data_IF_331052398184
#
_entry.id   IF_331052398184
#
_cell.length_a   1.000
_cell.length_b   1.000
_cell.length_c   1.000
_cell.angle_alpha   90.00
_cell.angle_beta   90.00
_cell.angle_gamma   90.00
#
_symmetry.space_group_name_H-M   'P 1'
#
loop_
_entity.id
_entity.type
_entity.pdbx_description
1 polymer ?
#
# COMPACT_ATOMS: atom_id res chain seq x y z
N UNK A 1 10.89 -10.83 27.14
CA UNK A 1 9.65 -10.63 26.36
C UNK A 1 9.87 -10.34 25.71
N UNK A 2 10.95 -9.77 26.28
CA UNK A 2 10.42 -10.29 25.77
C UNK A 2 10.63 -9.54 25.06
N UNK A 3 10.56 -9.35 25.93
CA UNK A 3 10.70 -8.77 25.38
C UNK A 3 10.90 -8.80 24.57
N UNK A 4 11.60 -8.80 25.66
CA UNK A 4 11.20 -8.47 24.69
C UNK A 4 10.76 -7.61 24.31
N UNK A 5 11.63 -7.54 25.27
CA UNK A 5 10.79 -7.41 24.01
C UNK A 5 10.48 -6.32 23.66
N UNK A 6 11.29 -7.01 24.19
CA UNK A 6 10.04 -6.65 23.06
C UNK A 6 10.61 -6.34 22.49
N UNK A 7 10.66 -6.57 23.17
CA UNK A 7 9.73 -6.58 22.38
C UNK A 7 9.54 -6.47 21.98
N UNK A 8 10.20 -6.50 22.89
CA UNK A 8 9.48 -5.94 22.06
C UNK A 8 9.64 -5.32 22.28
N UNK A 9 10.29 -5.98 22.43
CA UNK A 9 10.20 -5.12 22.38
C UNK A 9 10.07 -4.45 21.85
N UNK A 10 10.71 -4.61 22.48
CA UNK A 10 10.05 -4.46 21.90
C UNK A 10 9.58 -4.28 21.37
N UNK A 11 9.85 -4.83 22.25
CA UNK A 11 9.00 -4.70 21.21
C UNK A 11 9.16 -5.49 21.09
N UNK A 12 8.60 -5.64 21.77
CA UNK A 12 7.64 -5.89 21.41
C UNK A 12 7.15 -6.29 21.27
N UNK A 13 7.20 -6.08 22.03
CA UNK A 13 6.59 -6.66 21.91
C UNK A 13 5.87 -6.38 21.31
N UNK A 14 6.14 -6.50 21.31
CA UNK A 14 5.10 -6.37 20.57
C UNK A 14 4.76 -7.02 20.32
N UNK A 15 4.46 -7.32 20.32
CA UNK A 15 3.87 -7.10 20.32
C UNK A 15 3.46 -7.73 20.51
N UNK A 16 3.34 -8.09 20.70
CA UNK A 16 1.77 -8.34 20.81
C UNK A 16 1.61 -8.32 19.94
N UNK A 17 1.03 -8.44 20.12
CA UNK A 17 0.56 -8.43 19.87
C UNK A 17 -0.89 -8.41 19.13
N UNK A 18 -0.48 -8.88 18.81
CA UNK A 18 -0.97 -9.40 17.73
C UNK A 18 -0.63 -9.40 17.21
N UNK A 19 -0.06 -10.48 17.38
CA UNK A 19 -0.29 -10.44 16.54
C UNK A 19 -0.03 -11.31 16.18
N UNK A 20 0.31 -11.52 16.12
CA UNK A 20 0.65 -11.39 15.19
C UNK A 20 1.22 -10.92 14.91
N UNK A 21 1.05 -10.70 14.72
CA UNK A 21 1.66 -9.71 14.21
C UNK A 21 1.83 -9.20 14.14
N UNK A 22 2.09 -8.45 12.94
CA UNK A 22 2.76 -8.24 14.22
C UNK A 22 1.95 -7.08 14.80
N UNK A 23 1.83 -6.40 15.95
CA UNK A 23 1.59 -5.56 16.42
C UNK A 23 2.61 -4.02 16.37
N UNK A 24 2.15 -3.43 15.54
CA UNK A 24 3.20 -2.10 15.53
C UNK A 24 2.30 -1.41 16.50
N UNK A 25 3.26 -0.55 17.71
CA UNK A 25 2.59 0.71 18.39
C UNK A 25 3.01 1.95 17.92
N UNK A 26 4.21 1.97 16.41
CA UNK A 26 4.60 3.62 15.53
C UNK A 26 3.76 2.90 14.56
N UNK A 27 2.80 3.30 13.66
CA UNK A 27 2.72 3.42 12.21
C UNK A 27 4.11 3.87 11.34
N UNK A 28 4.41 3.02 10.29
CA UNK A 28 5.79 3.50 9.58
C UNK A 28 5.49 4.80 8.95
N UNK A 29 6.58 5.55 9.02
CA UNK A 29 6.76 6.67 8.20
C UNK A 29 6.51 6.97 6.98
N UNK A 30 5.32 7.54 6.02
CA UNK A 30 5.72 7.58 4.69
C UNK A 30 6.84 7.56 4.06
N UNK A 31 7.01 7.37 2.76
CA UNK A 31 7.76 7.49 1.89
C UNK A 31 8.22 8.80 1.81
N UNK A 32 8.99 9.81 0.76
CA UNK A 32 9.13 10.65 0.02
C UNK A 32 7.84 10.76 -1.01
N UNK A 33 7.40 9.75 -1.73
CA UNK A 33 6.43 9.93 -2.71
C UNK A 33 5.09 9.93 -2.06
N UNK A 34 4.92 9.27 -0.99
CA UNK A 34 3.24 8.84 -0.55
C UNK A 34 3.58 10.43 -0.08
N UNK A 35 4.40 10.85 0.92
CA UNK A 35 4.66 12.65 1.31
C UNK A 35 3.90 13.54 0.37
N UNK A 36 4.15 13.19 -1.07
CA UNK A 36 4.10 13.70 -1.90
C UNK A 36 2.19 14.03 -2.29
N UNK A 37 2.27 12.82 -2.47
CA UNK A 37 0.45 12.74 -2.52
C UNK A 37 -0.05 12.95 -1.61
N UNK A 38 0.30 12.81 0.31
CA UNK A 38 -0.34 13.58 0.93
C UNK A 38 -0.53 14.98 0.97
N UNK A 39 0.65 16.00 0.51
CA UNK A 39 0.82 17.41 0.50
C UNK A 39 -0.47 17.77 -0.45
N UNK A 40 -0.28 17.43 -1.69
CA UNK A 40 -1.31 16.93 -2.70
C UNK A 40 -2.59 16.90 -2.16
N UNK A 41 -3.13 16.40 -1.18
CA UNK A 41 -4.28 16.43 -0.49
C UNK A 41 -4.80 17.37 0.52
N UNK A 42 -3.86 17.26 1.68
CA UNK A 42 -3.40 18.58 2.63
C UNK A 42 -3.45 19.69 1.85
N UNK A 43 -3.25 20.32 0.76
CA UNK A 43 -3.00 21.47 0.26
C UNK A 43 -4.75 21.53 -0.29
N UNK A 44 -5.35 20.46 -1.00
CA UNK A 44 -6.63 20.12 -1.35
C UNK A 44 -8.06 20.33 0.14
N UNK A 45 -7.39 20.26 1.31
CA UNK A 45 -7.87 20.34 2.45
C UNK A 45 -8.93 18.62 2.24
N UNK A 46 -8.24 18.08 2.48
CA UNK A 46 -8.88 16.46 1.66
C UNK A 46 -7.83 15.70 3.00
N UNK A 47 -9.22 15.36 3.93
CA UNK A 47 -8.57 14.44 4.96
C UNK A 47 -8.20 13.06 4.67
N UNK A 48 -7.26 12.59 5.33
CA UNK A 48 -6.92 11.19 4.79
C UNK A 48 -5.97 10.64 6.02
N UNK A 49 -5.24 9.63 6.35
CA UNK A 49 -4.73 8.43 6.67
C UNK A 49 -3.41 7.54 5.86
N UNK A 50 -1.78 8.01 6.30
CA UNK A 50 -1.39 7.02 6.24
C UNK A 50 -1.25 5.77 6.38
N UNK A 51 -1.00 4.74 5.76
CA UNK A 51 -0.49 3.17 6.47
C UNK A 51 -1.64 2.78 7.23
N UNK A 52 -3.26 2.95 6.58
CA UNK A 52 -4.15 2.31 7.23
C UNK A 52 -4.33 0.66 6.74
N UNK A 53 -4.58 0.14 7.87
CA UNK A 53 -5.00 -1.63 7.92
C UNK A 53 -6.56 -1.40 7.38
N UNK A 54 -6.93 -2.85 5.97
CA UNK A 54 -7.91 -2.68 5.61
C UNK A 54 -8.27 -4.67 5.65
N UNK A 55 -9.04 -4.95 5.81
CA UNK A 55 -9.10 -6.35 6.06
C UNK A 55 -9.81 -7.16 4.52
N UNK A 56 -9.34 -8.07 3.98
CA UNK A 56 -9.62 -8.86 2.88
C UNK A 56 -9.76 -9.71 3.15
N UNK A 57 -10.63 -11.00 2.16
CA UNK A 57 -10.43 -12.54 2.19
C UNK A 57 -9.73 -12.86 1.11
N UNK A 58 -8.80 -14.15 1.13
CA UNK A 58 -8.14 -14.35 0.05
C UNK A 58 -9.14 -15.63 -1.02
N UNK A 59 -8.88 -16.18 -1.78
CA UNK A 59 -9.56 -16.73 -2.54
C UNK A 59 -10.14 -18.11 -2.09
N UNK A 60 -9.36 -18.78 -0.77
CA UNK A 60 -9.17 -20.00 -0.34
C UNK A 60 -10.25 -18.99 1.08
N UNK A 61 -10.78 -17.73 1.44
CA UNK A 61 -11.48 -17.52 2.53
C UNK A 61 -11.00 -17.50 3.70
N UNK A 62 -9.66 -17.38 3.41
CA UNK A 62 -9.08 -16.53 4.82
C UNK A 62 -8.42 -15.16 4.79
N UNK A 63 -8.97 -14.68 6.12
CA UNK A 63 -8.61 -13.04 6.45
C UNK A 63 -7.53 -13.21 6.04
N UNK A 64 -7.12 -11.73 5.57
CA UNK A 64 -5.27 -11.33 5.89
C UNK A 64 -6.14 -9.59 5.60
N UNK A 65 -4.56 -8.91 6.55
CA UNK A 65 -4.61 -7.59 6.56
C UNK A 65 -3.44 -7.35 6.01
N UNK A 66 -4.31 -6.15 4.93
CA UNK A 66 -3.40 -5.16 4.03
C UNK A 66 -2.79 -3.72 4.82
N UNK A 67 -1.96 -3.13 4.92
CA UNK A 67 -1.48 -1.74 5.22
C UNK A 67 -1.54 -0.75 4.18
N UNK A 68 -2.51 -0.20 3.13
CA UNK A 68 -2.81 0.74 2.36
C UNK A 68 -1.95 1.71 2.58
N UNK A 69 -1.54 2.49 1.81
CA UNK A 69 -0.87 3.55 1.46
C UNK A 69 -1.11 4.65 1.90
N UNK A 70 -2.56 5.17 1.31
CA UNK A 70 -3.26 5.77 2.09
C UNK A 70 -4.81 6.11 1.45
N UNK A 71 -4.78 5.94 2.96
CA UNK A 71 -7.00 6.25 2.98
C UNK A 71 -7.48 7.20 3.39
N UNK A 72 -8.45 7.71 2.28
CA UNK A 72 -10.02 8.12 2.43
C UNK A 72 -11.18 8.32 2.82
N UNK A 73 -11.82 8.33 4.21
CA UNK A 73 -12.72 8.14 4.30
C UNK A 73 -13.77 8.23 3.25
N UNK A 74 -15.08 7.12 3.28
CA UNK A 74 -15.26 6.06 4.37
C UNK A 74 -14.41 5.19 3.64
N UNK A 75 -14.21 5.18 2.22
CA UNK A 75 -13.98 3.36 1.48
C UNK A 75 -13.05 3.94 0.75
N UNK A 76 -11.96 4.96 0.34
CA UNK A 76 -11.16 5.12 -0.84
C UNK A 76 -9.72 4.66 -0.64
N UNK A 77 -8.90 4.23 -0.82
CA UNK A 77 -7.94 3.94 -0.87
C UNK A 77 -6.91 4.54 -2.03
N UNK A 78 -5.51 5.09 -1.72
CA UNK A 78 -4.86 5.98 -3.06
C UNK A 78 -3.41 4.53 -2.72
N UNK A 79 -2.73 3.68 -3.49
CA UNK A 79 -1.76 3.16 -3.37
C UNK A 79 -0.59 3.52 -4.07
N UNK A 80 0.78 3.75 -3.65
CA UNK A 80 1.49 4.37 -4.94
C UNK A 80 2.51 2.94 -5.10
N UNK A 81 2.78 2.72 -6.32
CA UNK A 81 3.29 1.40 -6.84
C UNK A 81 4.67 2.20 -7.54
N UNK A 82 5.81 1.77 -6.80
CA UNK A 82 7.20 1.76 -7.37
C UNK A 82 7.58 1.37 -8.06
N UNK A 83 8.32 1.82 -9.00
CA UNK A 83 8.67 1.22 -10.44
C UNK A 83 9.26 0.10 -10.50
N UNK A 84 10.17 -0.21 -9.70
CA UNK A 84 10.70 -1.69 -9.73
C UNK A 84 9.99 -3.02 -8.74
N UNK A 85 9.78 -2.07 -7.59
CA UNK A 85 9.20 -2.93 -6.99
C UNK A 85 7.66 -3.76 -7.13
N UNK A 86 7.41 -3.04 -7.95
CA UNK A 86 5.73 -3.31 -8.63
C UNK A 86 5.88 -3.72 -9.91
N UNK A 87 6.90 -3.74 -10.48
CA UNK A 87 7.39 -3.99 -11.62
C UNK A 87 6.16 -3.75 -12.88
N UNK A 88 6.61 -1.99 -12.88
CA UNK A 88 5.64 -1.25 -13.88
C UNK A 88 5.45 -2.14 -15.14
N UNK A 89 4.09 -2.46 -15.55
CA UNK A 89 4.00 -3.24 -16.75
C UNK A 89 4.40 -2.52 -17.99
N UNK A 90 4.80 -1.13 -17.55
CA UNK A 90 5.20 -0.68 -18.67
C UNK A 90 6.49 -0.62 -18.91
N UNK A 91 7.27 -0.85 -18.36
CA UNK A 91 8.87 -1.10 -17.86
C UNK A 91 9.44 -2.56 -18.18
N UNK A 92 8.92 -3.54 -17.71
CA UNK A 92 8.90 -4.30 -17.24
C UNK A 92 7.84 -5.48 -18.12
N UNK A 93 8.84 -6.65 -18.63
CA UNK A 93 7.79 -8.03 -18.92
C UNK A 93 7.61 -8.67 -18.01
N UNK A 94 6.48 -9.85 -18.88
CA UNK A 94 6.31 -10.91 -17.92
C UNK A 94 7.40 -12.00 -17.13
N UNK A 95 8.21 -12.10 -17.76
CA UNK A 95 9.06 -12.75 -17.31
C UNK A 95 10.66 -12.32 -16.38
N UNK A 96 10.30 -10.41 -16.60
CA UNK A 96 11.51 -10.12 -16.42
C UNK A 96 11.69 -10.58 -14.73
N UNK A 97 12.90 -10.75 -14.03
CA UNK A 97 12.85 -11.37 -12.52
C UNK A 97 13.37 -10.20 -11.68
N UNK A 98 12.41 -9.89 -10.51
CA UNK A 98 12.31 -8.67 -9.40
C UNK A 98 13.20 -9.05 -8.27
N UNK A 99 13.40 -8.70 -7.69
CA UNK A 99 14.13 -8.98 -6.25
C UNK A 99 13.31 -9.07 -5.31
N UNK A 100 12.80 -9.76 -4.75
CA UNK A 100 11.91 -9.50 -3.78
C UNK A 100 12.57 -10.63 -1.94
N UNK A 101 12.46 -9.88 -1.21
CA UNK A 101 13.07 -10.15 0.45
C UNK A 101 13.88 -11.59 -0.10
N UNK A 102 14.83 -11.16 -0.90
CA UNK A 102 16.00 -12.02 -1.01
C UNK A 102 15.11 -12.82 -2.15
N UNK A 103 14.44 -13.25 -2.75
CA UNK A 103 14.41 -14.30 -4.06
C UNK A 103 14.04 -13.44 -5.27
N UNK A 104 14.36 -13.83 -6.74
CA UNK A 104 13.64 -13.66 -7.37
C UNK A 104 12.85 -14.15 -7.90
N UNK A 105 11.50 -13.35 -8.00
CA UNK A 105 10.32 -13.48 -8.52
C UNK A 105 9.85 -12.59 -10.03
N UNK A 106 8.81 -13.33 -10.96
CA UNK A 106 8.74 -12.71 -12.00
C UNK A 106 7.76 -11.86 -11.87
N UNK A 107 8.05 -11.24 -12.54
CA UNK A 107 7.04 -9.24 -12.89
C UNK A 107 5.31 -10.29 -13.34
N UNK A 108 5.16 -11.44 -14.20
CA UNK A 108 4.16 -11.44 -14.00
C UNK A 108 3.28 -12.04 -12.87
N UNK A 109 4.09 -12.69 -12.15
CA UNK A 109 3.53 -13.34 -10.07
C UNK A 109 3.01 -12.40 -9.69
N UNK A 110 4.24 -10.82 -9.41
CA UNK A 110 3.70 -10.05 -8.83
C UNK A 110 2.45 -9.18 -9.47
N UNK A 111 2.49 -9.30 -10.66
CA UNK A 111 1.42 -8.41 -11.07
C UNK A 111 -0.15 -9.29 -10.67
N UNK A 112 -0.06 -10.72 -10.91
CA UNK A 112 -1.22 -11.17 -10.39
C UNK A 112 -1.30 -11.62 -9.31
N UNK A 113 -0.93 -11.49 -8.08
CA UNK A 113 -0.47 -11.67 -6.77
C UNK A 113 -1.74 -10.06 -6.24
N UNK A 114 -0.56 -8.91 -6.99
CA UNK A 114 -1.44 -7.54 -6.51
C UNK A 114 -2.71 -7.57 -7.23
N UNK A 115 -2.72 -8.09 -8.48
CA UNK A 115 -4.69 -7.42 -8.85
C UNK A 115 -5.19 -8.48 -7.69
N UNK A 116 -5.52 -9.87 -7.64
CA UNK A 116 -6.13 -10.67 -6.65
C UNK A 116 -6.26 -10.02 -5.52
N UNK A 117 -5.25 -9.39 -4.48
CA UNK A 117 -5.38 -8.68 -3.27
C UNK A 117 -6.20 -7.38 -3.91
N UNK A 118 -5.94 -6.82 -4.77
CA UNK A 118 -7.17 -5.59 -4.74
C UNK A 118 -8.33 -5.60 -5.18
N UNK A 119 -8.56 -7.16 -5.93
CA UNK A 119 -9.84 -6.99 -6.45
C UNK A 119 -10.49 -8.02 -5.19
N UNK A 120 -9.77 -8.47 -4.12
CA UNK A 120 -10.72 -8.54 -3.13
C UNK A 120 -10.85 -7.47 -2.25
N UNK A 121 -10.02 -6.69 -2.34
CA UNK A 121 -10.67 -5.43 -1.12
C UNK A 121 -11.64 -4.89 -1.72
N UNK A 122 -11.52 -4.89 -3.08
CA UNK A 122 -12.59 -4.15 -4.25
C UNK A 122 -14.05 -4.28 -3.77
N UNK A 123 -14.02 -6.01 -3.34
CA UNK A 123 -15.40 -6.76 -3.12
C UNK A 123 -15.89 -6.37 -1.78
N UNK A 124 -14.95 -5.47 -0.85
CA UNK A 124 -15.74 -5.44 0.45
C UNK A 124 -16.00 -3.51 0.49
N UNK A 125 -16.10 -2.99 -0.98
CA UNK A 125 -16.82 -1.69 -1.22
C UNK A 125 -15.97 -0.79 -1.50
N UNK A 126 -14.17 -0.98 -1.42
CA UNK A 126 -13.17 0.21 -1.18
C UNK A 126 -13.02 0.25 -3.09
N UNK A 127 -13.21 1.50 -2.97
CA UNK A 127 -12.22 2.52 -3.82
C UNK A 127 -10.80 2.55 -4.35
N UNK A 128 -10.12 1.84 -5.31
CA UNK A 128 -8.65 2.14 -5.42
C UNK A 128 -8.22 3.16 -6.17
N UNK A 129 -7.11 3.98 -5.93
CA UNK A 129 -6.64 4.35 -7.01
C UNK A 129 -4.86 3.95 -7.01
N UNK A 130 -4.58 3.41 -8.02
CA UNK A 130 -2.86 3.40 -8.04
C UNK A 130 -2.03 4.18 -8.67
N UNK A 131 -1.10 4.97 -8.04
CA UNK A 131 -0.21 6.14 -8.80
C UNK A 131 0.76 5.23 -8.73
N UNK A 132 1.27 5.54 -10.38
CA UNK A 132 2.62 4.81 -10.41
C UNK A 132 3.62 5.94 -10.09
N UNK A 133 4.94 5.67 -9.99
CA UNK A 133 6.48 6.63 -9.30
C UNK A 133 6.50 7.76 -10.59
N UNK A 134 6.63 6.86 -11.87
CA UNK A 134 7.24 7.63 -13.05
C UNK A 134 5.42 8.63 -13.02
N UNK A 135 4.72 8.16 -13.18
CA UNK A 135 3.68 9.14 -13.52
C UNK A 135 3.68 10.50 -12.76
N UNK A 136 3.98 9.70 -11.11
CA UNK A 136 3.64 10.99 -10.05
C UNK A 136 5.42 11.84 -10.55
N UNK A 137 6.62 11.48 -11.43
CA UNK A 137 7.34 11.95 -11.36
C UNK A 137 7.52 12.83 -12.28
N UNK A 138 6.71 12.66 -13.56
CA UNK A 138 7.39 12.93 -15.07
C UNK A 138 6.05 13.31 -15.28
N UNK A 139 5.02 13.37 -14.82
CA UNK A 139 3.73 13.81 -15.33
C UNK A 139 3.07 14.28 -14.15
N UNK A 140 3.40 15.33 -13.57
CA UNK A 140 2.85 15.23 -12.31
C UNK A 140 1.65 16.06 -12.01
N UNK A 141 1.39 17.25 -13.25
CA UNK A 141 0.33 18.00 -13.37
C UNK A 141 -0.99 17.02 -13.34
N UNK A 142 -1.35 16.06 -14.76
CA UNK A 142 -1.89 15.18 -14.85
C UNK A 142 -2.53 14.17 -13.63
N UNK A 143 -1.60 13.46 -12.72
CA UNK A 143 -1.22 12.67 -11.64
C UNK A 143 -2.18 13.86 -10.88
N UNK A 144 -1.51 14.60 -10.40
CA UNK A 144 -2.73 15.69 -9.52
C UNK A 144 -3.76 15.73 -9.77
N UNK A 145 -4.44 16.10 -10.90
CA UNK A 145 -5.91 16.38 -11.19
C UNK A 145 -6.65 14.82 -11.08
N UNK A 146 -5.87 13.72 -11.61
CA UNK A 146 -6.09 12.35 -11.30
C UNK A 146 -6.46 11.93 -9.71
N UNK A 147 -5.58 12.49 -8.99
CA UNK A 147 -5.51 12.48 -7.41
C UNK A 147 -6.68 12.82 -6.91
N UNK A 148 -6.59 14.40 -6.88
CA UNK A 148 -7.84 15.40 -6.62
C UNK A 148 -9.49 14.75 -7.35
N UNK A 149 -9.68 13.96 -8.63
CA UNK A 149 -10.86 13.76 -9.00
C UNK A 149 -11.09 12.42 -8.05
N UNK A 150 -10.17 11.58 -8.08
CA UNK A 150 -10.29 10.42 -6.77
C UNK A 150 -11.35 10.66 -5.89
N UNK A 151 -10.36 11.24 -5.81
CA UNK A 151 -10.74 11.95 -3.42
C UNK A 151 -11.86 12.66 -3.43
N UNK A 152 -12.78 13.57 -4.62
CA UNK A 152 -13.63 14.20 -4.62
C UNK A 152 -14.78 13.47 -4.85
N UNK A 153 -14.79 12.22 -5.55
CA UNK A 153 -16.09 11.50 -6.08
C UNK A 153 -17.00 11.45 -4.90
#
# INVERSE_FOLDING_TARGET
MPKTSNIWSSDVKESLQDNLYPFKPNPSKPNKRESQIGQILTDAKIRFKFHRSVDYQTLQNEYRKKEVDIFIRPKKIIEHNGTYNHADPRKYKPDDLIREHGKLIKANEIWKREKMILKQIKKKGYKILVIWEDDLLQDTENTTKKILKFAKL
#
